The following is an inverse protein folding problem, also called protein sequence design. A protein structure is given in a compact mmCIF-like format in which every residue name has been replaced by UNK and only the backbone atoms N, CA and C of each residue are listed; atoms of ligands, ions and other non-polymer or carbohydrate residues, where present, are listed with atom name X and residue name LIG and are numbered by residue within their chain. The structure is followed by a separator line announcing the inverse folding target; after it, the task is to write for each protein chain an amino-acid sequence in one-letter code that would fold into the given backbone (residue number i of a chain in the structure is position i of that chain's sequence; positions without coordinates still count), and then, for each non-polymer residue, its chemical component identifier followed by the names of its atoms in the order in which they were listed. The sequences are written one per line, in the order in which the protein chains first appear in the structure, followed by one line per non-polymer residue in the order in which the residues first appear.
data_IF_270463676332
#
_entry.id   IF_270463676332
#
_cell.length_a   1.000
_cell.length_b   1.000
_cell.length_c   1.000
_cell.angle_alpha   90.00
_cell.angle_beta   90.00
_cell.angle_gamma   90.00
#
_symmetry.space_group_name_H-M   'P 1'
#
loop_
_entity.id
_entity.type
_entity.pdbx_description
1 polymer ?
#
# COMPACT_ATOMS: atom_id res chain seq x y z
N UNK A 1 18.72 26.53 27.47
CA UNK A 1 17.29 26.02 26.31
C UNK A 1 18.41 24.88 26.14
N UNK A 2 17.77 23.45 26.41
CA UNK A 2 18.10 22.36 25.51
C UNK A 2 16.78 22.32 24.80
N UNK A 3 17.57 21.73 23.35
CA UNK A 3 16.46 21.87 22.04
C UNK A 3 15.40 20.11 22.44
N UNK A 4 13.72 20.35 22.30
CA UNK A 4 12.96 19.47 22.48
C UNK A 4 13.25 18.91 20.98
N UNK A 5 13.58 17.63 21.42
CA UNK A 5 13.89 16.92 20.20
C UNK A 5 12.34 16.55 19.70
N UNK A 6 12.01 16.76 18.63
CA UNK A 6 10.82 16.52 18.08
C UNK A 6 10.72 15.10 17.65
N UNK A 7 10.45 14.10 17.67
CA UNK A 7 10.35 12.71 17.55
C UNK A 7 9.04 13.10 16.27
N UNK A 8 9.49 13.42 14.83
CA UNK A 8 8.93 13.27 13.68
C UNK A 8 9.04 12.12 13.37
N UNK A 9 8.23 11.13 14.22
CA UNK A 9 7.68 9.92 14.06
C UNK A 9 7.37 9.64 12.35
N UNK A 10 8.04 9.12 11.40
CA UNK A 10 7.18 8.55 9.77
C UNK A 10 5.75 8.57 9.76
N UNK A 11 4.65 9.16 10.20
CA UNK A 11 3.46 9.02 10.03
C UNK A 11 3.13 7.47 8.74
N UNK A 12 2.36 6.44 9.57
CA UNK A 12 1.82 5.12 8.75
C UNK A 12 0.56 5.71 7.96
N UNK A 13 0.87 5.12 6.43
CA UNK A 13 -0.87 5.26 6.13
C UNK A 13 -1.07 4.53 5.36
N UNK A 14 -2.58 4.08 5.79
CA UNK A 14 -3.03 2.42 4.75
C UNK A 14 -3.92 3.23 3.39
N UNK A 15 -4.00 2.93 2.86
CA UNK A 15 -5.07 3.18 1.64
C UNK A 15 -5.55 1.76 1.28
N UNK A 16 -7.12 1.48 1.55
CA UNK A 16 -8.09 0.90 0.66
C UNK A 16 -8.30 1.26 -0.47
N UNK A 17 -8.13 0.38 -2.03
CA UNK A 17 -8.63 1.29 -2.58
C UNK A 17 -8.89 0.37 -4.24
N UNK A 18 -9.48 0.14 -4.88
CA UNK A 18 -9.74 -0.77 -5.76
C UNK A 18 -8.92 -0.24 -7.42
N UNK A 19 -8.67 0.98 -7.59
CA UNK A 19 -7.64 1.48 -8.71
C UNK A 19 -6.66 1.70 -8.25
N UNK A 20 -5.59 2.15 -8.66
CA UNK A 20 -4.02 2.87 -8.12
C UNK A 20 -3.66 2.68 -9.80
N UNK A 21 -3.13 4.25 -10.49
CA UNK A 21 -2.29 4.30 -11.79
C UNK A 21 -1.34 3.59 -11.40
N UNK A 22 -0.88 2.79 -12.10
CA UNK A 22 -0.74 2.87 -13.49
C UNK A 22 -1.69 1.29 -14.04
N UNK A 23 -2.05 0.73 -12.49
CA UNK A 23 -2.46 -0.58 -12.78
C UNK A 23 -3.86 -0.55 -12.76
N UNK A 24 -4.90 0.47 -13.00
CA UNK A 24 -6.10 0.82 -13.47
C UNK A 24 -6.31 2.08 -13.87
N UNK A 25 -6.86 2.02 -15.56
CA UNK A 25 -7.04 3.52 -16.60
C UNK A 25 -8.20 3.81 -15.97
N UNK A 26 -8.70 4.87 -14.61
CA UNK A 26 -9.56 5.68 -14.73
C UNK A 26 -9.54 6.86 -13.26
N UNK A 27 -10.60 7.38 -13.05
CA UNK A 27 -10.23 8.65 -12.40
C UNK A 27 -9.79 8.50 -10.92
N UNK A 28 -10.16 7.30 -10.30
CA UNK A 28 -10.19 7.06 -9.13
C UNK A 28 -8.59 6.60 -8.89
N UNK A 29 -7.92 5.97 -9.76
CA UNK A 29 -6.66 5.45 -10.06
C UNK A 29 -5.63 6.77 -10.47
N UNK A 30 -6.19 7.72 -10.84
CA UNK A 30 -5.33 8.66 -10.98
C UNK A 30 -5.37 9.90 -9.61
N UNK A 31 -6.69 9.66 -8.98
CA UNK A 31 -6.43 10.25 -8.04
C UNK A 31 -5.93 9.71 -6.32
N UNK A 32 -5.88 8.37 -6.69
CA UNK A 32 -5.04 7.24 -5.32
C UNK A 32 -3.68 8.03 -5.88
N UNK A 33 -3.08 8.09 -6.67
CA UNK A 33 -1.50 8.08 -6.94
C UNK A 33 -1.24 9.55 -6.59
N UNK A 34 -1.94 10.47 -7.02
CA UNK A 34 -1.87 11.92 -6.59
C UNK A 34 -1.90 12.26 -4.65
N UNK A 35 -2.89 11.44 -4.73
CA UNK A 35 -2.89 11.66 -2.91
C UNK A 35 -1.80 11.11 -2.29
N UNK A 36 -1.22 9.35 -2.89
CA UNK A 36 -0.16 8.91 -2.37
C UNK A 36 1.30 9.79 -2.72
N UNK A 37 1.39 10.27 -3.59
CA UNK A 37 2.59 11.48 -4.07
C UNK A 37 2.80 12.54 -2.92
N UNK A 38 1.56 12.98 -3.11
CA UNK A 38 1.68 14.71 -1.84
C UNK A 38 1.71 13.84 -0.33
N UNK A 39 1.16 12.66 -0.03
CA UNK A 39 1.32 11.98 1.53
C UNK A 39 2.56 11.72 1.31
N UNK A 40 3.72 11.29 0.78
CA UNK A 40 4.94 10.49 0.65
C UNK A 40 5.63 12.13 0.57
N UNK A 41 5.45 13.12 0.07
CA UNK A 41 6.20 14.45 0.09
C UNK A 41 6.17 14.84 1.61
N UNK A 42 4.89 14.67 2.09
CA UNK A 42 4.65 15.39 3.23
C UNK A 42 5.40 14.32 4.63
N UNK A 43 6.37 13.15 3.76
CA UNK A 43 7.29 12.62 4.71
C UNK A 43 6.31 11.52 5.20
N UNK A 44 5.15 11.25 4.96
CA UNK A 44 4.54 9.85 5.24
C UNK A 44 4.98 8.46 4.65
N UNK A 45 4.93 7.09 5.29
CA UNK A 45 5.10 5.94 5.04
C UNK A 45 3.48 5.85 4.31
N UNK A 46 3.27 5.34 2.78
CA UNK A 46 1.61 5.61 2.32
C UNK A 46 2.16 3.64 1.83
N UNK A 47 1.20 2.82 1.80
CA UNK A 47 0.96 1.86 1.82
C UNK A 47 -0.20 1.34 0.90
N UNK A 48 -0.76 1.30 -0.40
CA UNK A 48 -1.83 1.12 -1.08
C UNK A 48 -2.45 -0.36 -1.30
N UNK A 49 -3.02 -1.05 -0.42
CA UNK A 49 -3.39 -2.25 -0.66
C UNK A 49 -4.31 -2.51 -1.73
N UNK A 50 -4.69 -3.16 -2.89
CA UNK A 50 -5.27 -3.55 -3.88
C UNK A 50 -5.82 -4.91 -3.80
N UNK A 51 -7.08 -5.17 -4.55
CA UNK A 51 -7.73 -6.59 -4.09
C UNK A 51 -7.25 -7.81 -4.99
N UNK A 52 -6.55 -7.13 -6.65
CA UNK A 52 -5.38 -8.20 -7.08
C UNK A 52 -4.94 -6.58 -7.74
N UNK A 53 -3.32 -7.32 -7.61
CA UNK A 53 -2.30 -6.67 -8.75
C UNK A 53 -1.80 -8.29 -9.69
N UNK A 54 -1.88 -7.57 -11.11
CA UNK A 54 -1.34 -8.66 -12.03
C UNK A 54 -0.47 -9.17 -11.75
N UNK A 55 -0.10 -10.38 -12.31
CA UNK A 55 1.28 -10.80 -11.89
C UNK A 55 2.76 -9.96 -12.93
N UNK A 56 2.40 -9.64 -13.41
CA UNK A 56 3.25 -9.11 -14.56
C UNK A 56 3.75 -7.56 -14.28
N UNK A 57 3.07 -7.13 -13.52
CA UNK A 57 3.11 -5.56 -13.33
C UNK A 57 3.48 -5.29 -11.47
N UNK A 58 4.82 -4.54 -11.52
CA UNK A 58 5.13 -4.40 -10.45
C UNK A 58 5.07 -2.68 -10.26
N UNK A 59 3.72 -2.68 -8.57
CA UNK A 59 3.51 -1.86 -8.47
C UNK A 59 4.11 -1.59 -6.91
N UNK A 60 5.32 -0.76 -6.83
CA UNK A 60 5.81 -0.23 -5.93
C UNK A 60 5.71 -0.03 -4.63
N UNK A 61 4.18 0.61 -4.50
CA UNK A 61 3.62 1.02 -3.85
C UNK A 61 2.09 0.36 -3.56
N UNK A 62 1.85 -0.70 -4.13
CA UNK A 62 0.70 -1.28 -4.11
C UNK A 62 1.30 -2.85 -3.45
N UNK A 63 0.44 -3.43 -2.37
CA UNK A 63 0.00 -4.70 -2.15
C UNK A 63 -1.01 -5.06 -2.14
N UNK A 64 -0.95 -6.59 -3.12
CA UNK A 64 -1.92 -7.45 -3.08
C UNK A 64 -2.35 -7.94 -1.96
N UNK A 65 -4.18 -8.23 -2.37
CA UNK A 65 -4.12 -8.69 -0.75
C UNK A 65 -5.15 -10.22 -1.22
N UNK A 66 -5.06 -9.85 -2.55
CA UNK A 66 -5.05 -12.08 -3.44
C UNK A 66 -3.81 -12.82 -2.53
N UNK A 67 -2.24 -11.92 -2.65
CA UNK A 67 -1.45 -12.91 -2.85
C UNK A 67 -1.35 -12.82 -1.23
N UNK A 68 -1.25 -11.99 -0.30
CA UNK A 68 -1.30 -11.79 1.12
C UNK A 68 -2.59 -12.78 1.58
N UNK A 69 -3.55 -12.90 1.47
CA UNK A 69 -4.65 -14.27 1.43
C UNK A 69 -4.15 -15.62 0.84
N UNK A 70 -3.52 -15.68 -0.08
CA UNK A 70 -3.46 -16.99 -0.71
C UNK A 70 -2.31 -17.39 -0.08
N UNK A 71 -0.86 -16.42 0.46
CA UNK A 71 0.13 -17.28 1.92
C UNK A 71 -0.46 -17.25 2.40
N UNK A 72 -1.50 -16.85 3.32
CA UNK A 72 -1.76 -16.60 4.77
C UNK A 72 -2.77 -18.21 4.77
N UNK A 73 -2.93 -18.02 3.47
CA UNK A 73 -4.26 -19.94 3.83
C UNK A 73 -2.87 -20.70 3.62
N UNK A 74 -1.73 -20.93 2.67
CA UNK A 74 -1.47 -22.31 2.27
C UNK A 74 -0.05 -22.10 3.61
N UNK A 75 0.01 -21.30 4.33
CA UNK A 75 0.69 -21.34 5.64
C UNK A 75 -0.09 -22.25 6.76
N UNK A 76 -1.24 -22.03 6.40
CA UNK A 76 -2.16 -21.93 7.75
C UNK A 76 -2.71 -23.39 7.51
N UNK A 77 -3.14 -24.12 6.19
CA UNK A 77 -3.87 -24.95 5.72
C UNK A 77 -2.70 -26.28 5.48
N UNK A 78 -1.40 -25.86 5.38
CA UNK A 78 -0.57 -27.37 5.07
C UNK A 78 -0.10 -27.27 6.64
N UNK A 79 -0.82 -26.98 8.07
CA UNK A 79 -0.50 -27.41 9.28
C UNK A 79 -1.38 -27.69 9.69
N UNK A 80 -2.31 -28.61 8.88
CA UNK A 80 -3.73 -29.17 9.54
C UNK A 80 -3.68 -31.22 8.43
N UNK A 81 -2.47 -31.17 7.96
CA UNK A 81 -2.52 -32.54 7.47
C UNK A 81 -1.08 -32.98 8.52
#
# INVERSE_FOLDING_TARGET
MKPIKSSTTRKRILILSWELFPLFLGGLGILARDIVKELDRQGAKVTVLLPYIPKDIQADDGISLDKSVRKYLKKNYQSKI
#
